data_IF_614320755335
#
_entry.id   IF_614320755335
#
_cell.length_a   1.000
_cell.length_b   1.000
_cell.length_c   1.000
_cell.angle_alpha   90.00
_cell.angle_beta   90.00
_cell.angle_gamma   90.00
#
_symmetry.space_group_name_H-M   'P 1'
#
loop_
_entity.id
_entity.type
_entity.pdbx_description
1 polymer ?
#
# COMPACT_ATOMS: atom_id res chain seq x y z
N UNK A 1 -10.28 -25.56 -14.04
CA UNK A 1 -10.17 -24.79 -12.90
C UNK A 1 -9.09 -24.35 -13.75
N UNK A 2 -8.91 -22.66 -13.88
CA UNK A 2 -8.38 -21.84 -14.57
C UNK A 2 -8.04 -21.18 -12.85
N UNK A 3 -6.70 -21.42 -12.49
CA UNK A 3 -6.05 -20.45 -11.76
C UNK A 3 -5.44 -19.59 -12.15
N UNK A 4 -6.63 -18.03 -12.37
CA UNK A 4 -6.13 -16.50 -13.33
C UNK A 4 -5.56 -16.36 -11.88
N UNK A 5 -4.44 -16.26 -11.15
CA UNK A 5 -3.64 -15.58 -10.49
C UNK A 5 -2.96 -14.32 -11.17
N UNK A 6 -4.01 -13.12 -10.78
CA UNK A 6 -3.45 -11.64 -11.19
C UNK A 6 -2.48 -11.19 -10.66
N UNK A 7 -1.19 -11.82 -11.23
CA UNK A 7 -0.06 -11.36 -10.36
C UNK A 7 0.11 -9.78 -10.83
N UNK A 8 -0.65 -8.66 -9.97
CA UNK A 8 -0.23 -7.58 -10.24
C UNK A 8 1.57 -7.05 -9.88
N UNK A 9 1.79 -6.58 -10.87
CA UNK A 9 3.35 -6.30 -11.07
C UNK A 9 3.37 -5.48 -9.73
N UNK A 10 4.66 -5.69 -8.70
CA UNK A 10 4.83 -5.04 -7.81
C UNK A 10 6.03 -4.24 -8.06
N UNK A 11 5.64 -2.74 -7.95
CA UNK A 11 6.12 -1.39 -8.41
C UNK A 11 6.42 -1.25 -7.03
N UNK A 12 7.68 -0.97 -6.35
CA UNK A 12 7.86 -0.66 -5.17
C UNK A 12 8.32 0.88 -5.17
N UNK A 13 7.94 1.50 -4.14
CA UNK A 13 8.64 3.39 -4.46
C UNK A 13 9.98 2.76 -2.95
N UNK A 14 10.96 3.71 -3.42
CA UNK A 14 12.44 4.01 -2.53
C UNK A 14 12.33 5.55 -2.26
N UNK A 15 12.64 5.53 -0.99
CA UNK A 15 12.94 7.21 -1.03
C UNK A 15 14.13 7.46 -0.99
N UNK A 16 14.57 8.95 -0.82
CA UNK A 16 16.42 8.91 -0.31
C UNK A 16 16.92 8.58 0.48
N UNK A 17 16.33 7.80 1.30
CA UNK A 17 16.93 7.20 2.69
C UNK A 17 16.95 5.72 2.21
N UNK A 18 16.65 5.18 1.15
CA UNK A 18 16.69 3.74 0.59
C UNK A 18 15.31 3.10 1.26
N UNK A 19 14.34 3.68 2.25
CA UNK A 19 13.05 2.81 2.85
C UNK A 19 12.20 2.78 1.41
N UNK A 20 11.99 1.15 1.28
CA UNK A 20 10.88 0.76 0.63
C UNK A 20 9.27 0.85 0.93
N UNK A 21 8.28 1.38 -0.23
CA UNK A 21 7.48 1.44 0.20
C UNK A 21 6.48 0.73 -1.03
N UNK A 22 6.25 -0.82 -1.02
CA UNK A 22 4.71 -1.18 -1.78
C UNK A 22 3.39 -0.72 -0.93
N UNK A 23 2.94 0.50 -1.89
CA UNK A 23 1.64 0.50 -2.03
C UNK A 23 0.21 0.36 -2.97
N UNK A 24 -0.89 -0.79 -2.52
CA UNK A 24 -1.56 -0.91 -3.25
C UNK A 24 -2.91 -0.65 -2.43
N UNK A 25 -4.06 -0.31 -3.85
CA UNK A 25 -5.67 -0.35 -3.90
C UNK A 25 -6.51 -1.29 -3.14
N UNK A 26 -6.97 -1.58 -2.89
CA UNK A 26 -8.01 -3.14 -2.40
C UNK A 26 -9.25 -2.60 -2.11
N UNK A 27 -9.91 -2.72 -3.42
CA UNK A 27 -11.86 -2.79 -3.47
C UNK A 27 -12.32 -3.97 -3.35
N UNK A 28 -11.92 -5.13 -3.00
CA UNK A 28 -12.14 -6.53 -2.48
C UNK A 28 -11.81 -6.95 -1.13
N UNK A 29 -12.73 -7.28 -0.46
CA UNK A 29 -12.71 -7.65 1.34
C UNK A 29 -12.37 -9.27 1.50
N UNK A 30 -11.40 -9.07 0.97
CA UNK A 30 -10.45 -11.01 1.18
C UNK A 30 -9.89 -10.38 2.17
N UNK A 31 -9.96 -10.29 3.45
CA UNK A 31 -8.69 -10.22 4.29
C UNK A 31 -8.02 -11.08 5.06
N UNK A 32 -8.40 -12.85 4.62
CA UNK A 32 -7.33 -13.58 4.97
C UNK A 32 -6.37 -13.67 3.46
N UNK A 33 -6.78 -13.13 2.28
CA UNK A 33 -5.69 -13.24 1.43
C UNK A 33 -4.80 -11.73 1.65
N UNK A 34 -5.04 -10.79 2.07
CA UNK A 34 -4.12 -9.63 2.03
C UNK A 34 -3.43 -9.96 3.06
N UNK A 35 -3.63 -10.16 4.43
CA UNK A 35 -2.67 -10.28 5.64
C UNK A 35 -1.30 -11.58 4.83
N UNK A 36 -1.81 -12.44 4.11
CA UNK A 36 -0.91 -13.48 3.58
C UNK A 36 -0.44 -12.60 2.72
N UNK A 37 -0.87 -12.08 2.03
CA UNK A 37 0.16 -10.95 0.61
C UNK A 37 0.91 -10.19 1.40
N UNK A 38 0.90 -9.21 2.47
CA UNK A 38 1.91 -8.63 3.30
C UNK A 38 3.44 -9.62 3.22
N UNK A 39 3.15 -11.06 3.97
CA UNK A 39 4.36 -11.55 4.11
C UNK A 39 5.02 -12.22 2.42
N UNK A 40 4.37 -12.01 1.54
CA UNK A 40 4.66 -12.45 -0.09
C UNK A 40 5.55 -11.16 -0.37
N UNK A 41 4.86 -10.09 -0.53
CA UNK A 41 5.51 -8.77 -0.87
C UNK A 41 6.76 -8.45 -0.43
N UNK A 42 6.70 -8.72 1.29
CA UNK A 42 8.06 -7.93 1.64
C UNK A 42 9.12 -9.40 1.49
N UNK A 43 8.68 -11.21 1.22
CA UNK A 43 9.60 -11.58 0.73
C UNK A 43 9.96 -11.47 -0.82
N UNK A 44 9.47 -10.89 -1.93
CA UNK A 44 9.58 -10.48 -2.74
C UNK A 44 10.76 -9.14 -2.72
N UNK A 45 10.24 -8.17 -2.30
CA UNK A 45 11.29 -7.16 -2.01
C UNK A 45 12.51 -7.84 -1.71
N UNK A 46 12.48 -7.87 -0.48
CA UNK A 46 14.17 -8.52 -0.22
C UNK A 46 14.52 -9.48 -1.38
N UNK A 47 14.44 -10.21 -1.94
CA UNK A 47 14.79 -11.05 -3.01
C UNK A 47 15.91 -10.17 -3.91
N UNK A 48 14.46 -9.08 -4.29
CA UNK A 48 14.80 -7.93 -5.76
C UNK A 48 15.71 -7.03 -5.15
N UNK A 49 16.15 -6.66 -4.10
CA UNK A 49 16.74 -5.87 -3.83
C UNK A 49 18.41 -6.48 -3.35
N UNK A 50 18.15 -7.59 -2.76
CA UNK A 50 19.43 -8.07 -1.94
C UNK A 50 20.04 -8.92 -3.15
N UNK A 51 21.72 -8.42 -3.67
CA UNK A 51 22.55 -9.22 -4.59
C UNK A 51 23.15 -10.14 -3.49
N UNK A 52 23.16 -11.27 -4.74
CA UNK A 52 24.03 -12.45 -4.38
C UNK A 52 25.44 -12.37 -3.58
N UNK A 53 25.71 -12.71 -2.17
CA UNK A 53 27.05 -12.28 -1.69
C UNK A 53 27.04 -10.53 -0.60
N UNK A 54 25.84 -10.07 -0.67
CA UNK A 54 25.60 -8.88 0.23
C UNK A 54 25.11 -9.54 1.38
N UNK A 55 25.31 -8.82 2.70
CA UNK A 55 25.38 -9.15 3.76
C UNK A 55 23.42 -8.68 4.21
N UNK A 56 22.51 -9.71 5.07
CA UNK A 56 21.77 -9.16 5.58
C UNK A 56 21.24 -7.81 6.44
N UNK A 57 22.22 -6.74 6.86
CA UNK A 57 22.11 -5.58 7.27
C UNK A 57 21.93 -4.28 5.85
N UNK A 58 22.35 -4.83 4.83
CA UNK A 58 21.74 -4.30 3.81
C UNK A 58 20.45 -4.47 3.29
N UNK A 59 19.46 -4.79 4.20
CA UNK A 59 18.30 -4.84 3.65
C UNK A 59 17.79 -3.57 4.39
N UNK A 60 16.52 -3.41 3.02
CA UNK A 60 15.85 -2.04 3.33
C UNK A 60 14.54 -2.11 4.37
N UNK A 61 14.84 -1.03 5.16
CA UNK A 61 13.12 -0.83 5.58
C UNK A 61 12.38 -0.99 4.92
N UNK A 62 11.09 -1.69 5.29
CA UNK A 62 10.06 -1.78 4.03
C UNK A 62 8.70 -1.92 4.56
N UNK A 63 7.55 -0.79 3.82
CA UNK A 63 6.47 -0.61 4.26
C UNK A 63 5.41 -1.26 3.45
N UNK A 64 4.84 -2.08 3.86
CA UNK A 64 3.44 -3.03 2.84
C UNK A 64 2.56 -2.54 3.07
N UNK A 65 1.76 -1.44 2.19
CA UNK A 65 0.52 -0.26 2.50
C UNK A 65 -0.69 -0.83 1.90
N UNK A 66 -1.88 -1.09 2.43
CA UNK A 66 -2.68 -1.30 2.01
C UNK A 66 -3.57 -0.57 1.95
N UNK A 67 -3.98 0.42 1.03
CA UNK A 67 -5.52 1.06 1.07
C UNK A 67 -6.67 0.37 0.67
N UNK A 68 -7.71 0.76 1.63
CA UNK A 68 -9.10 -0.46 1.52
C UNK A 68 -10.41 0.66 1.49
N UNK A 69 -10.91 0.37 0.32
CA UNK A 69 -12.43 1.05 0.10
C UNK A 69 -13.22 0.26 1.31
N UNK A 70 -13.02 -0.38 2.27
CA UNK A 70 -13.71 -0.87 3.01
C UNK A 70 -13.35 -0.87 4.50
N UNK A 71 -14.53 -1.55 5.35
CA UNK A 71 -13.84 -1.68 6.70
C UNK A 71 -12.79 -3.02 6.79
N UNK A 72 -11.56 -2.51 7.39
CA UNK A 72 -10.41 -4.23 7.31
C UNK A 72 -11.02 -4.58 8.70
N UNK A 73 -10.42 -3.99 10.23
CA UNK A 73 -10.54 -5.14 11.40
C UNK A 73 -12.11 -4.39 11.73
N UNK A 74 -12.25 -4.93 13.38
CA UNK A 74 -13.11 -4.69 13.99
C UNK A 74 -13.59 -3.44 14.96
N UNK A 75 -11.84 -2.87 14.78
CA UNK A 75 -11.85 -1.50 15.76
C UNK A 75 -12.35 -0.39 15.39
N UNK A 76 -12.94 0.01 13.83
CA UNK A 76 -13.28 1.01 13.22
C UNK A 76 -12.39 2.18 12.88
N UNK A 77 -11.07 1.73 12.99
CA UNK A 77 -10.11 2.75 12.42
C UNK A 77 -9.62 3.51 11.10
N UNK A 78 -9.38 4.10 11.06
CA UNK A 78 -8.85 4.44 10.11
C UNK A 78 -7.11 3.85 9.56
N UNK A 79 -6.38 3.57 10.67
CA UNK A 79 -4.85 2.81 10.78
C UNK A 79 -4.79 1.84 11.29
N UNK A 80 -4.48 0.82 11.38
CA UNK A 80 -3.80 -0.09 11.56
C UNK A 80 -2.39 -0.53 11.30
N UNK A 81 -1.70 -0.37 12.22
CA UNK A 81 -0.09 -0.88 11.75
C UNK A 81 0.58 -2.43 12.77
N UNK A 82 0.87 -2.80 11.21
CA UNK A 82 1.45 -3.82 12.53
C UNK A 82 2.94 -4.25 12.58
N UNK A 83 3.78 -4.52 13.12
CA UNK A 83 5.35 -4.79 13.43
C UNK A 83 5.15 -6.49 13.91
N UNK A 84 6.64 -6.59 14.30
CA UNK A 84 6.79 -7.60 14.80
C UNK A 84 7.04 -7.44 16.68
N UNK A 85 6.49 -8.50 17.17
CA UNK A 85 6.63 -8.09 18.68
C UNK A 85 6.71 -9.73 19.81
N UNK A 86 7.35 -9.75 20.57
CA UNK A 86 7.60 -10.30 21.01
C UNK A 86 6.62 -11.14 21.91
N UNK A 87 6.09 -11.91 22.02
CA UNK A 87 4.69 -12.87 22.79
C UNK A 87 5.32 -12.84 24.70
N UNK A 88 6.54 -13.01 24.80
CA UNK A 88 6.79 -13.51 26.00
C UNK A 88 7.33 -12.10 27.24
N UNK A 89 7.73 -10.97 26.62
CA UNK A 89 8.27 -9.57 26.93
C UNK A 89 7.01 -8.70 26.40
N UNK A 90 6.76 -8.12 26.77
CA UNK A 90 5.05 -6.82 26.50
C UNK A 90 5.81 -5.85 25.69
N UNK A 91 5.85 -5.32 25.00
CA UNK A 91 6.76 -4.00 24.28
C UNK A 91 8.13 -4.33 23.89
N UNK A 92 8.61 -5.35 23.79
CA UNK A 92 9.53 -5.91 22.84
C UNK A 92 9.28 -6.09 21.87
N UNK A 93 9.76 -4.94 20.73
CA UNK A 93 10.20 -5.18 19.28
C UNK A 93 10.94 -5.81 18.60
N UNK A 94 10.96 -6.63 17.51
CA UNK A 94 12.03 -7.52 16.69
C UNK A 94 12.58 -6.52 15.73
N UNK A 95 12.21 -5.29 16.04
CA UNK A 95 12.51 -3.83 15.12
C UNK A 95 13.41 -4.31 13.29
N UNK A 96 12.94 -5.47 13.26
CA UNK A 96 13.76 -6.21 11.84
C UNK A 96 13.25 -5.48 10.36
N UNK A 97 12.86 -3.84 10.58
CA UNK A 97 12.55 -3.15 9.23
C UNK A 97 11.44 -3.10 8.39
N UNK A 98 10.81 -4.33 9.19
CA UNK A 98 9.43 -4.68 8.62
C UNK A 98 8.21 -3.97 9.21
N UNK A 99 7.42 -3.40 8.09
CA UNK A 99 5.93 -2.31 9.28
C UNK A 99 4.96 -2.90 7.59
N UNK A 100 3.69 -3.18 8.43
CA UNK A 100 2.83 -3.20 7.68
C UNK A 100 1.59 -2.47 8.40
N UNK A 101 0.88 -1.70 7.20
CA UNK A 101 -0.17 -0.69 7.18
C UNK A 101 -1.45 -1.17 6.35
N UNK A 102 -2.59 -1.24 6.59
CA UNK A 102 -3.92 -0.91 6.33
C UNK A 102 -4.39 0.40 6.81
N UNK A 103 -4.61 0.84 5.71
CA UNK A 103 -5.80 2.00 6.02
C UNK A 103 -6.91 1.81 5.34
N UNK A 104 -8.07 2.62 6.06
CA UNK A 104 -9.52 2.31 5.84
C UNK A 104 -9.85 3.36 5.18
N UNK A 105 -11.07 3.39 4.32
CA UNK A 105 -11.45 4.75 4.19
C UNK A 105 -12.89 4.45 4.96
N UNK A 106 -13.20 3.74 5.75
CA UNK A 106 -14.22 3.36 6.22
C UNK A 106 -14.18 3.84 7.77
N UNK A 107 -12.79 4.04 8.28
CA UNK A 107 -12.87 4.54 9.77
C UNK A 107 -13.80 5.61 10.29
N UNK A 108 -14.04 5.22 11.48
CA UNK A 108 -15.04 5.92 12.41
C UNK A 108 -14.36 7.34 13.36
N UNK A 109 -13.02 6.43 13.93
CA UNK A 109 -11.95 7.04 15.25
C UNK A 109 -11.19 7.94 14.26
N UNK A 110 -11.32 8.96 15.50
CA UNK A 110 -10.43 10.51 14.99
C UNK A 110 -8.65 10.10 15.09
N UNK A 111 -8.26 8.44 14.58
CA UNK A 111 -6.96 8.46 14.96
C UNK A 111 -5.67 8.66 13.72
N UNK A 112 -5.92 9.69 12.86
CA UNK A 112 -5.09 10.13 11.51
C UNK A 112 -5.13 11.47 11.76
N UNK A 113 -4.07 11.86 11.08
CA UNK A 113 -4.13 13.69 10.68
C UNK A 113 -4.77 13.65 9.31
N UNK A 114 -5.27 15.09 9.82
CA UNK A 114 -6.59 15.81 8.74
C UNK A 114 -6.01 15.57 7.00
N UNK A 115 -4.22 15.62 6.67
CA UNK A 115 -4.29 15.15 4.92
C UNK A 115 -4.21 14.04 5.26
N UNK A 116 -3.75 12.87 5.85
CA UNK A 116 -4.33 11.71 5.42
C UNK A 116 -5.53 11.21 5.49
N UNK A 117 -6.30 12.23 6.53
CA UNK A 117 -7.89 12.02 5.95
C UNK A 117 -8.30 12.35 4.65
N UNK A 118 -7.79 13.47 4.27
CA UNK A 118 -8.27 13.97 2.92
C UNK A 118 -7.99 13.07 1.67
N UNK A 119 -6.53 12.77 2.14
CA UNK A 119 -6.37 11.71 0.59
C UNK A 119 -7.30 10.09 0.66
N UNK A 120 -7.61 9.90 1.88
CA UNK A 120 -8.66 8.75 2.08
C UNK A 120 -10.15 8.91 1.84
N UNK A 121 -10.86 10.32 1.74
CA UNK A 121 -11.48 10.68 1.20
C UNK A 121 -11.91 10.63 0.23
N UNK A 122 -10.44 11.13 -0.40
CA UNK A 122 -10.23 11.55 -1.75
C UNK A 122 -10.52 10.06 -2.81
N UNK A 123 -9.83 9.51 -2.32
CA UNK A 123 -9.66 7.24 -2.48
C UNK A 123 -11.11 7.15 -2.32
N UNK A 124 -12.28 7.46 -1.38
CA UNK A 124 -13.24 6.99 -1.19
C UNK A 124 -14.25 7.90 -2.24
N UNK A 125 -14.17 8.49 -3.20
CA UNK A 125 -14.64 9.36 -4.00
C UNK A 125 -15.05 10.81 -3.96
N UNK A 126 -14.91 10.90 -2.86
CA UNK A 126 -14.97 12.56 -2.30
C UNK A 126 -14.01 13.75 -3.43
N UNK A 127 -14.90 14.68 -3.27
CA UNK A 127 -13.63 15.96 -4.27
C UNK A 127 -12.62 16.08 -3.61
N UNK A 128 -11.83 16.90 -4.08
CA UNK A 128 -10.46 17.13 -3.87
C UNK A 128 -10.52 18.10 -2.27
N UNK A 129 -10.18 17.72 -1.16
CA UNK A 129 -10.69 18.81 0.01
C UNK A 129 -9.61 20.16 0.31
N UNK A 130 -8.15 19.87 -0.74
CA UNK A 130 -6.66 21.10 -0.51
C UNK A 130 -6.08 20.80 -1.30
N UNK A 131 -4.97 21.75 -1.63
CA UNK A 131 -4.42 21.79 -2.55
C UNK A 131 -3.22 20.58 -3.09
N UNK A 132 -3.59 19.82 -2.24
CA UNK A 132 -2.26 18.69 -2.29
C UNK A 132 -3.03 17.69 -3.17
N UNK A 133 -4.64 17.19 -3.07
CA UNK A 133 -5.51 16.60 -3.35
C UNK A 133 -5.86 17.29 -4.50
N UNK A 134 -6.25 18.42 -5.26
CA UNK A 134 -6.26 18.93 -5.90
C UNK A 134 -4.98 18.52 -7.50
N UNK A 135 -3.59 18.84 -6.82
CA UNK A 135 -2.58 17.81 -7.81
C UNK A 135 -2.73 16.05 -8.15
N UNK A 136 -2.99 15.90 -6.88
CA UNK A 136 -3.21 14.50 -7.52
C UNK A 136 -4.45 14.07 -8.08
N UNK A 137 -5.75 14.65 -7.92
CA UNK A 137 -6.44 14.53 -9.24
C UNK A 137 -6.24 14.86 -10.34
N UNK A 138 -5.28 16.37 -10.49
CA UNK A 138 -4.54 16.50 -11.79
C UNK A 138 -4.48 15.46 -12.45
N UNK A 139 -2.90 14.72 -11.81
CA UNK A 139 -1.88 14.17 -12.23
C UNK A 139 -3.05 12.46 -12.45
N UNK A 140 -3.98 12.16 -11.42
CA UNK A 140 -4.68 11.33 -11.99
C UNK A 140 -5.53 11.25 -13.44
N UNK A 141 -6.19 12.38 -13.61
CA UNK A 141 -7.12 12.73 -14.46
C UNK A 141 -6.02 12.96 -15.91
N UNK A 142 -4.47 13.54 -16.01
CA UNK A 142 -3.82 13.60 -16.96
C UNK A 142 -3.55 11.95 -17.53
N UNK A 143 -3.40 11.53 -16.30
CA UNK A 143 -2.89 9.68 -17.21
C UNK A 143 -4.09 8.95 -17.71
N UNK A 144 -5.24 9.08 -16.98
CA UNK A 144 -6.06 8.25 -17.60
C UNK A 144 -6.53 8.68 -18.69
N UNK A 145 -6.36 10.40 -19.18
CA UNK A 145 -6.65 10.39 -20.58
C UNK A 145 -5.25 10.40 -21.36
N UNK A 146 -4.25 9.74 -21.05
CA UNK A 146 -3.28 9.08 -21.81
C UNK A 146 -3.32 7.62 -22.02
N UNK A 147 -4.14 7.00 -21.31
CA UNK A 147 -4.34 5.78 -21.54
C UNK A 147 -5.71 5.73 -22.53
N UNK A 148 -6.81 6.08 -22.05
CA UNK A 148 -7.57 6.47 -23.28
C UNK A 148 -6.99 6.50 -24.55
N UNK A 149 -6.47 7.52 -25.14
CA UNK A 149 -5.30 7.65 -26.34
C UNK A 149 -4.70 6.49 -26.88
N UNK A 150 -4.18 6.40 -25.74
CA UNK A 150 -3.00 5.10 -26.69
C UNK A 150 -3.80 3.87 -26.69
N UNK A 151 -5.16 3.71 -26.11
CA UNK A 151 -5.99 2.29 -26.41
C UNK A 151 -6.36 3.14 -27.80
N UNK A 152 -7.42 3.86 -27.81
CA UNK A 152 -7.82 4.50 -29.26
C UNK A 152 -6.54 4.55 -30.12
N UNK A 153 -5.74 4.66 -30.54
CA UNK A 153 -4.35 4.64 -31.18
C UNK A 153 -4.18 3.09 -31.34
N UNK A 154 -4.42 2.17 -30.79
CA UNK A 154 -4.36 0.51 -30.90
C UNK A 154 -5.37 0.40 -31.17
N UNK A 155 -6.75 0.69 -31.69
CA UNK A 155 -7.35 -0.20 -32.32
C UNK A 155 -7.61 0.27 -33.46
N UNK A 156 -6.67 1.25 -34.30
CA UNK A 156 -6.65 1.83 -35.73
C UNK A 156 -6.27 1.07 -36.26
N UNK A 157 -5.19 0.17 -36.01
CA UNK A 157 -3.98 -0.57 -37.00
C UNK A 157 -4.78 -2.18 -37.27
#
# INVERSE_FOLDING_TARGET
MSLSTKVVPLVPVVDDKGTVFNIEMQTSKDMNELVKRTRYYKAMIDISLLEKGQDYDALNNTYIIFICTFGVFTGDRHKYTFTNLCVEEEGLKLDDGTTKLFLSTKGQVDDISKPLKNFLDYVDGHAPADELMQEIDSEVNLTSRRYCLLQEATWSL
#
